data_IF_812781562239
#
_entry.id   IF_812781562239
#
_cell.length_a   1.000
_cell.length_b   1.000
_cell.length_c   1.000
_cell.angle_alpha   90.00
_cell.angle_beta   90.00
_cell.angle_gamma   90.00
#
_symmetry.space_group_name_H-M   'P 1'
#
loop_
_entity.id
_entity.type
_entity.pdbx_description
1 polymer ?
#
# COMPACT_ATOMS: atom_id res chain seq x y z
N UNK A 1 -9.42 4.41 -5.41
CA UNK A 1 -9.29 2.69 -4.74
C UNK A 1 -8.84 2.05 -6.33
N UNK A 2 -8.16 1.15 -5.87
CA UNK A 2 -7.53 -0.11 -6.80
C UNK A 2 -7.44 -1.04 -5.78
N UNK A 3 -7.77 -2.19 -6.16
CA UNK A 3 -7.60 -3.41 -5.16
C UNK A 3 -6.92 -4.19 -6.56
N UNK A 4 -5.45 -5.14 -6.22
CA UNK A 4 -5.04 -5.42 -7.26
C UNK A 4 -5.08 -6.81 -7.07
N UNK A 5 -5.33 -7.90 -7.85
CA UNK A 5 -4.52 -9.49 -6.99
C UNK A 5 -3.14 -10.11 -7.61
N UNK A 6 -2.64 -10.50 -6.41
CA UNK A 6 -0.91 -10.73 -6.80
C UNK A 6 -1.41 -12.65 -6.54
N UNK A 7 -0.33 -13.40 -6.55
CA UNK A 7 -0.43 -14.79 -6.32
C UNK A 7 -1.37 -15.17 -5.24
N UNK A 8 -0.94 -16.41 -4.98
CA UNK A 8 -1.63 -17.11 -3.46
C UNK A 8 -2.18 -16.10 -2.57
N UNK A 9 -3.71 -15.44 -3.58
CA UNK A 9 -4.65 -15.03 -2.44
C UNK A 9 -4.71 -13.99 -2.00
N UNK A 10 -3.44 -13.21 -2.48
CA UNK A 10 -2.93 -11.49 -2.29
C UNK A 10 -3.47 -10.43 -2.85
N UNK A 11 -3.89 -9.69 -1.66
CA UNK A 11 -4.71 -8.60 -2.76
C UNK A 11 -3.85 -7.08 -1.68
N UNK A 12 -3.57 -6.18 -2.43
CA UNK A 12 -2.76 -5.28 -2.53
C UNK A 12 -3.99 -4.09 -2.91
N UNK A 13 -4.13 -3.44 -1.53
CA UNK A 13 -5.30 -1.85 -1.67
C UNK A 13 -4.50 -1.01 -1.92
N UNK A 14 -4.55 -0.47 -2.71
CA UNK A 14 -3.80 1.18 -3.31
C UNK A 14 -5.03 2.52 -3.14
N UNK A 15 -5.15 3.61 -2.42
CA UNK A 15 -5.62 4.45 -2.42
C UNK A 15 -4.94 5.46 -3.21
N UNK A 16 -5.91 6.22 -4.13
CA UNK A 16 -5.59 7.63 -4.64
C UNK A 16 -6.86 8.52 -4.98
N UNK A 17 -7.01 10.00 -4.89
CA UNK A 17 -8.06 10.64 -4.44
C UNK A 17 -8.56 10.49 -6.25
N UNK A 18 -9.52 10.53 -6.46
CA UNK A 18 -10.36 10.19 -7.67
C UNK A 18 -10.50 11.29 -8.68
N UNK A 19 -9.78 13.11 -8.31
CA UNK A 19 -9.99 13.87 -9.06
C UNK A 19 -8.16 14.08 -9.22
N UNK A 20 -7.08 12.91 -8.94
CA UNK A 20 -5.78 12.32 -9.14
C UNK A 20 -5.61 11.46 -10.07
N UNK A 21 -6.57 10.87 -10.30
CA UNK A 21 -6.09 9.71 -11.74
C UNK A 21 -5.66 9.57 -12.83
N UNK A 22 -5.64 10.59 -13.17
CA UNK A 22 -4.49 11.19 -14.19
C UNK A 22 -3.40 11.55 -14.26
N UNK A 23 -2.96 11.87 -12.25
CA UNK A 23 -2.05 12.03 -12.14
C UNK A 23 -0.94 10.76 -12.21
N UNK A 24 0.46 11.10 -12.82
CA UNK A 24 1.87 10.50 -12.24
C UNK A 24 1.74 10.08 -10.61
N UNK A 25 1.67 11.36 -10.01
CA UNK A 25 1.96 10.86 -8.41
C UNK A 25 0.71 11.39 -7.46
N UNK A 26 -0.39 10.18 -8.02
CA UNK A 26 -2.03 9.92 -7.74
C UNK A 26 -1.58 9.44 -6.29
N UNK A 27 -0.47 8.80 -6.25
CA UNK A 27 -0.30 7.72 -5.03
C UNK A 27 0.46 8.79 -3.97
N UNK A 28 1.03 9.88 -4.12
CA UNK A 28 1.97 10.15 -3.71
C UNK A 28 1.30 11.80 -2.98
N UNK A 29 0.44 12.44 -3.35
CA UNK A 29 -0.57 13.85 -3.27
C UNK A 29 -1.45 13.85 -1.94
N UNK A 30 -1.19 13.94 -1.35
CA UNK A 30 -2.50 14.46 0.05
C UNK A 30 -3.16 15.30 -0.69
N UNK A 31 -4.80 15.16 -0.89
CA UNK A 31 -6.18 16.33 -0.85
C UNK A 31 -6.35 16.75 0.73
N UNK A 32 -6.27 17.68 1.15
CA UNK A 32 -6.56 17.97 2.37
C UNK A 32 -8.29 18.25 2.53
N UNK A 33 -8.74 17.09 1.97
CA UNK A 33 -10.54 16.84 2.20
C UNK A 33 -10.97 16.50 3.52
N UNK A 34 -10.08 16.24 4.53
CA UNK A 34 -10.65 15.40 5.91
C UNK A 34 -10.89 14.09 5.74
N UNK A 35 -10.74 13.56 4.49
CA UNK A 35 -12.15 12.59 4.29
C UNK A 35 -10.75 11.29 4.63
N UNK A 36 -9.57 10.82 5.38
CA UNK A 36 -9.48 10.01 5.61
C UNK A 36 -10.21 8.42 5.82
N UNK A 37 -10.56 8.83 6.90
CA UNK A 37 -11.61 8.17 7.98
C UNK A 37 -12.60 7.52 6.55
N UNK A 38 -13.56 7.99 6.05
CA UNK A 38 -14.21 7.47 4.76
C UNK A 38 -13.59 6.73 3.64
N UNK A 39 -12.61 7.20 3.18
CA UNK A 39 -11.45 6.45 2.63
C UNK A 39 -11.28 4.91 2.83
N UNK A 40 -11.18 5.20 4.22
CA UNK A 40 -10.37 4.16 5.17
C UNK A 40 -11.14 2.81 5.37
N UNK A 41 -12.38 3.26 5.96
CA UNK A 41 -14.13 2.85 5.94
C UNK A 41 -14.18 1.93 4.51
N UNK A 42 -14.07 2.87 3.33
CA UNK A 42 -14.08 2.41 1.82
C UNK A 42 -13.52 1.07 1.75
N UNK A 43 -11.58 0.91 2.09
CA UNK A 43 -11.01 0.06 2.11
C UNK A 43 -11.22 -0.87 2.55
N UNK A 44 -11.73 -1.32 4.49
CA UNK A 44 -11.99 -1.93 4.79
C UNK A 44 -13.39 -2.70 4.45
N UNK A 45 -14.53 -2.05 3.75
CA UNK A 45 -15.58 -2.71 3.07
C UNK A 45 -15.44 -3.80 1.90
N UNK A 46 -14.50 -2.87 0.90
CA UNK A 46 -13.91 -3.46 0.04
C UNK A 46 -12.92 -5.00 0.14
N UNK A 47 -12.50 -4.65 1.16
CA UNK A 47 -11.85 -6.13 1.71
C UNK A 47 -12.32 -6.86 2.19
N UNK A 48 -13.77 -6.69 3.08
CA UNK A 48 -14.76 -7.62 3.81
C UNK A 48 -15.13 -8.18 2.43
N UNK A 49 -15.65 -7.44 1.33
CA UNK A 49 -16.56 -7.86 0.07
C UNK A 49 -14.72 -8.94 -0.60
N UNK A 50 -13.83 -8.96 -0.78
CA UNK A 50 -12.87 -9.78 -0.69
C UNK A 50 -13.42 -10.93 -0.47
N UNK A 51 -13.29 -10.86 1.00
CA UNK A 51 -13.04 -12.06 2.10
C UNK A 51 -14.41 -12.87 1.80
N UNK A 52 -15.45 -11.91 1.37
CA UNK A 52 -16.72 -13.12 0.97
C UNK A 52 -16.68 -14.19 0.28
N UNK A 53 -15.85 -13.24 -0.97
CA UNK A 53 -15.74 -14.10 -2.40
C UNK A 53 -14.50 -15.05 -2.47
N UNK A 54 -13.61 -14.99 -1.39
CA UNK A 54 -12.44 -15.61 -1.60
C UNK A 54 -11.89 -16.06 0.05
N UNK A 55 -12.05 -17.40 0.81
CA UNK A 55 -12.21 -17.99 1.98
C UNK A 55 -10.70 -17.57 2.55
N UNK A 56 -9.87 -17.71 1.17
CA UNK A 56 -8.18 -17.93 1.76
C UNK A 56 -7.71 -16.26 1.71
N UNK A 57 -8.21 -14.93 1.03
CA UNK A 57 -7.88 -13.99 1.13
C UNK A 57 -7.05 -13.56 2.11
N UNK A 58 -5.77 -13.19 1.88
CA UNK A 58 -4.94 -12.17 2.45
C UNK A 58 -5.32 -11.13 1.71
N UNK A 59 -4.49 -10.19 2.65
CA UNK A 59 -4.40 -8.29 1.86
C UNK A 59 -3.16 -7.79 2.56
N UNK A 60 -2.88 -6.27 1.71
CA UNK A 60 -1.89 -5.88 2.35
C UNK A 60 -1.99 -4.21 1.81
N UNK A 61 -0.77 -3.41 2.39
CA UNK A 61 -0.96 -2.35 1.34
C UNK A 61 0.18 -1.65 2.01
N UNK A 62 1.19 -0.11 1.27
CA UNK A 62 1.87 0.37 0.99
C UNK A 62 1.53 2.00 1.26
N UNK A 63 2.01 2.25 2.71
CA UNK A 63 1.84 3.85 3.10
C UNK A 63 2.81 4.53 2.31
N UNK A 64 2.30 5.38 1.33
CA UNK A 64 3.25 5.63 0.09
C UNK A 64 3.62 7.13 1.12
N UNK A 65 4.86 7.23 1.19
CA UNK A 65 5.60 8.84 1.89
C UNK A 65 4.91 9.99 0.88
N UNK A 66 4.54 10.77 1.97
CA UNK A 66 4.46 12.32 1.10
C UNK A 66 5.95 12.83 0.38
N UNK A 67 6.15 13.61 0.03
CA UNK A 67 6.99 14.70 -0.81
C UNK A 67 7.99 15.23 0.52
N UNK A 68 9.23 15.26 0.75
CA UNK A 68 10.38 15.29 1.83
C UNK A 68 9.86 14.45 3.05
N UNK A 69 9.22 13.26 2.95
CA UNK A 69 9.00 12.20 4.42
C UNK A 69 9.73 11.55 3.98
N UNK A 70 10.37 11.06 4.97
CA UNK A 70 11.09 9.36 5.02
C UNK A 70 10.02 7.77 4.60
N UNK A 71 10.64 7.19 4.15
CA UNK A 71 10.13 5.92 3.73
C UNK A 71 9.90 5.20 4.51
N UNK A 72 10.51 5.21 6.07
CA UNK A 72 9.97 4.34 6.92
C UNK A 72 9.34 4.94 7.81
N UNK A 73 8.22 4.22 8.17
CA UNK A 73 7.37 4.98 9.06
C UNK A 73 6.17 6.24 8.77
N UNK A 74 5.48 5.87 7.58
CA UNK A 74 5.09 6.96 6.84
C UNK A 74 3.73 7.43 8.09
N UNK A 75 3.25 8.90 7.98
CA UNK A 75 2.03 9.14 8.07
C UNK A 75 0.97 8.28 7.79
N UNK A 76 0.84 7.84 6.39
CA UNK A 76 -0.33 6.97 6.01
C UNK A 76 -0.31 5.50 6.45
N UNK A 77 0.98 5.02 6.43
CA UNK A 77 1.25 3.66 7.18
C UNK A 77 0.36 3.79 8.78
N UNK A 78 0.86 4.74 9.40
CA UNK A 78 0.45 4.74 10.43
C UNK A 78 -1.25 4.91 11.03
N UNK A 79 -1.51 5.89 10.08
CA UNK A 79 -3.48 6.13 9.84
C UNK A 79 -3.63 4.84 9.19
N UNK A 80 -3.14 3.91 8.42
CA UNK A 80 -3.60 3.18 7.50
C UNK A 80 -3.90 1.81 8.64
N UNK A 81 -2.63 1.48 9.98
CA UNK A 81 -2.27 0.14 10.21
C UNK A 81 -3.55 0.54 11.63
N UNK A 82 -3.30 1.74 12.28
CA UNK A 82 -4.22 2.09 13.58
C UNK A 82 -5.88 1.90 13.48
N UNK A 83 -6.32 2.34 11.98
CA UNK A 83 -7.41 1.73 11.36
C UNK A 83 -7.85 0.16 11.05
N UNK A 84 -7.23 -0.35 10.32
CA UNK A 84 -7.02 -1.71 10.14
C UNK A 84 -6.67 -2.55 11.79
N UNK A 85 -6.15 -2.24 12.71
CA UNK A 85 -6.12 -2.73 13.72
C UNK A 85 -7.16 -2.61 14.74
N UNK A 86 -8.22 -1.39 14.80
CA UNK A 86 -8.73 -1.29 15.24
C UNK A 86 -10.42 -2.38 14.67
N UNK A 87 -10.32 -2.76 13.43
CA UNK A 87 -11.74 -3.47 12.79
C UNK A 87 -11.10 -4.69 12.37
N UNK A 88 -10.09 -5.39 12.28
CA UNK A 88 -9.79 -6.33 12.32
C UNK A 88 -9.36 -7.20 13.17
N UNK A 89 -10.16 -7.89 13.58
CA UNK A 89 -9.52 -8.67 14.90
C UNK A 89 -8.01 -10.15 14.74
N UNK A 90 -7.54 -10.77 15.72
CA UNK A 90 -6.44 -12.07 15.58
C UNK A 90 -7.31 -13.01 14.93
N UNK A 91 -8.63 -13.49 15.15
CA UNK A 91 -9.35 -14.61 15.17
C UNK A 91 -9.04 -15.21 13.73
N UNK A 92 -8.91 -14.57 12.57
CA UNK A 92 -9.23 -15.62 11.61
C UNK A 92 -7.61 -14.39 10.63
N UNK A 93 -7.29 -13.55 11.18
CA UNK A 93 -6.14 -12.96 10.48
C UNK A 93 -4.51 -13.06 11.07
N UNK A 94 -3.35 -13.14 11.07
CA UNK A 94 -2.58 -12.49 11.32
C UNK A 94 -1.99 -11.17 11.04
N UNK A 95 -1.54 -10.10 11.43
CA UNK A 95 -1.26 -9.18 11.67
C UNK A 95 0.65 -8.53 11.40
N UNK A 96 0.47 -8.48 10.44
CA UNK A 96 2.25 -8.21 10.02
C UNK A 96 2.51 -6.72 9.11
N UNK A 97 3.04 -5.81 10.53
CA UNK A 97 3.40 -4.51 10.05
C UNK A 97 5.22 -4.46 9.42
N UNK A 98 5.06 -3.38 8.65
CA UNK A 98 6.34 -3.78 8.18
C UNK A 98 7.07 -1.99 8.25
N UNK A 99 7.51 -1.84 9.77
CA UNK A 99 7.38 -0.43 9.14
C UNK A 99 8.59 0.47 8.49
N UNK A 100 9.80 -0.76 8.30
CA UNK A 100 11.12 -0.27 7.75
C UNK A 100 10.69 0.08 6.34
N UNK A 101 9.55 0.01 5.45
CA UNK A 101 8.98 -0.07 4.17
C UNK A 101 7.59 0.38 4.20
N UNK A 102 7.12 0.91 5.63
CA UNK A 102 6.04 1.75 5.58
C UNK A 102 4.27 0.87 5.05
N UNK A 103 4.79 -0.77 4.93
CA UNK A 103 3.84 -2.19 4.15
C UNK A 103 3.01 -2.33 5.34
N UNK A 104 1.91 -3.14 5.39
CA UNK A 104 1.53 -3.45 5.85
C UNK A 104 0.89 -5.27 5.36
N UNK A 105 0.77 -6.17 5.95
CA UNK A 105 0.38 -7.50 5.27
C UNK A 105 -0.55 -8.22 6.70
N UNK A 106 -1.83 -8.12 6.10
CA UNK A 106 -3.11 -9.23 7.10
C UNK A 106 -3.08 -10.58 6.04
N UNK A 107 -2.52 -11.22 6.59
CA UNK A 107 -2.44 -12.89 6.70
C UNK A 107 -3.59 -13.81 6.58
N UNK A 108 -4.08 -14.13 5.87
CA UNK A 108 -5.65 -15.37 6.06
C UNK A 108 -4.67 -16.37 6.40
N UNK A 109 -5.07 -16.75 8.24
CA UNK A 109 -4.75 -17.90 8.71
C UNK A 109 -4.97 -19.48 7.64
N UNK A 110 -6.03 -19.27 7.30
CA UNK A 110 -6.52 -20.40 5.98
C UNK A 110 -5.85 -20.37 5.10
N UNK A 111 -4.95 -19.43 5.13
CA UNK A 111 -4.36 -19.22 3.29
C UNK A 111 -3.34 -20.54 3.53
N UNK A 112 -3.26 -21.13 2.38
CA UNK A 112 -1.96 -22.75 2.42
C UNK A 112 -1.29 -22.40 2.00
N UNK A 113 -0.39 -21.41 1.49
CA UNK A 113 0.78 -20.72 0.97
C UNK A 113 1.64 -20.93 2.52
N UNK A 114 2.77 -21.64 2.15
CA UNK A 114 3.62 -21.57 2.90
C UNK A 114 4.72 -20.64 3.07
N UNK A 115 4.92 -19.65 3.93
CA UNK A 115 6.32 -18.87 3.57
C UNK A 115 5.64 -17.53 3.10
N UNK A 116 4.12 -17.30 3.11
CA UNK A 116 3.45 -16.25 2.62
C UNK A 116 4.26 -14.83 3.13
N UNK A 117 4.01 -14.82 4.61
CA UNK A 117 4.70 -13.88 4.56
C UNK A 117 5.85 -13.01 4.12
N UNK A 118 7.23 -13.86 3.85
CA UNK A 118 8.67 -13.37 3.46
C UNK A 118 8.28 -13.11 1.83
N UNK A 119 7.40 -14.09 0.99
CA UNK A 119 7.12 -13.91 -0.37
C UNK A 119 6.51 -12.35 -0.22
N UNK A 120 5.34 -12.12 -0.32
CA UNK A 120 4.52 -10.82 0.67
C UNK A 120 5.59 -9.82 0.62
N UNK A 121 6.42 -9.86 1.20
CA UNK A 121 7.33 -8.78 1.58
C UNK A 121 8.29 -8.37 0.69
N UNK A 122 9.07 -9.96 0.07
CA UNK A 122 9.70 -9.67 -1.19
C UNK A 122 9.23 -8.58 -2.48
N UNK A 123 8.11 -9.34 -2.74
CA UNK A 123 6.98 -8.49 -3.39
C UNK A 123 6.65 -7.48 -3.55
N UNK A 124 6.77 -6.67 -2.19
CA UNK A 124 6.51 -5.03 -1.80
C UNK A 124 7.79 -4.55 -1.96
N UNK A 125 8.96 -5.24 -1.96
CA UNK A 125 10.02 -4.57 -2.15
C UNK A 125 10.58 -4.39 -3.80
N UNK A 126 10.03 -5.36 -4.41
CA UNK A 126 10.27 -5.08 -6.10
C UNK A 126 9.52 -4.44 -6.69
N UNK A 127 8.12 -4.14 -6.11
CA UNK A 127 7.06 -3.44 -7.26
C UNK A 127 6.98 -1.87 -6.80
N UNK A 128 7.37 -1.63 -5.04
CA UNK A 128 7.27 -0.15 -4.60
C UNK A 128 8.21 0.16 -4.05
N UNK A 129 9.52 -0.61 -4.10
CA UNK A 129 10.82 0.23 -3.03
C UNK A 129 11.87 0.22 -4.79
N UNK A 130 12.05 -1.10 -5.59
CA UNK A 130 13.27 -0.91 -5.66
C UNK A 130 12.90 -0.17 -7.40
N UNK A 131 11.81 0.26 -7.59
CA UNK A 131 11.82 0.69 -9.08
C UNK A 131 11.88 2.99 -8.54
N UNK A 132 11.18 2.64 -7.41
CA UNK A 132 11.31 4.58 -6.80
C UNK A 132 12.82 4.69 -6.67
N UNK A 133 13.82 3.83 -5.65
CA UNK A 133 15.01 3.89 -5.67
C UNK A 133 15.92 3.88 -7.17
N UNK A 134 15.97 3.28 -8.30
CA UNK A 134 15.86 3.53 -9.41
C UNK A 134 15.66 5.05 -9.75
N UNK A 135 14.65 5.40 -9.53
CA UNK A 135 14.07 6.57 -10.11
C UNK A 135 14.75 8.06 -9.48
N UNK A 136 15.32 7.88 -8.02
CA UNK A 136 15.42 8.57 -7.24
C UNK A 136 17.37 8.63 -7.59
N UNK A 137 17.66 8.05 -7.73
CA UNK A 137 19.48 7.31 -8.43
C UNK A 137 19.66 7.93 -9.54
N UNK A 138 18.53 8.29 -10.20
CA UNK A 138 19.27 8.95 -11.94
C UNK A 138 19.80 10.46 -11.38
N UNK A 139 21.08 10.83 -12.50
CA UNK A 139 21.64 11.68 -12.17
C UNK A 139 20.37 13.29 -12.96
N UNK A 140 20.47 14.55 -12.41
CA UNK A 140 20.13 15.56 -12.57
C UNK A 140 20.98 15.76 -14.41
N UNK A 141 19.83 15.55 -15.21
CA UNK A 141 20.23 15.73 -16.48
C UNK A 141 20.37 17.26 -16.22
N UNK A 142 21.41 18.07 -16.92
CA UNK A 142 21.48 19.47 -17.21
C UNK A 142 20.54 19.80 -18.22
N UNK A 143 20.02 21.07 -17.77
CA UNK A 143 18.94 21.62 -19.25
C UNK A 143 19.92 22.18 -19.74
N UNK A 144 19.42 21.63 -21.08
CA UNK A 144 20.08 22.14 -22.37
C UNK A 144 19.41 23.08 -22.66
N UNK A 145 19.69 24.08 -22.30
CA UNK A 145 18.92 25.39 -22.53
C UNK A 145 19.80 25.59 -23.70
N UNK A 146 19.53 24.94 -24.82
CA UNK A 146 20.08 25.59 -26.31
C UNK A 146 19.22 27.04 -27.09
N UNK A 147 19.90 28.06 -26.31
CA UNK A 147 19.36 28.61 -26.86
C UNK A 147 20.42 29.45 -27.58
N UNK A 148 20.37 29.28 -28.85
CA UNK A 148 20.83 29.68 -30.38
C UNK A 148 20.86 29.29 -31.38
#
# INVERSE_FOLDING_TARGET
MEAEQYQHHVYVLKYYPLALKASPNRFKLLVNDGDAFRILTTCTRVFLDICRRDPFASAGFVGEALLGEGRATTKRFRVYLNTVTAFVGPTRFIHHPLPVISAYFLECRANPEPGLKQQVEQMFQELYIVPEAMEAAKPNQPDDSGLS
#
